data_IF_434582654479
#
_entry.id   IF_434582654479
#
_cell.length_a   1.000
_cell.length_b   1.000
_cell.length_c   1.000
_cell.angle_alpha   90.00
_cell.angle_beta   90.00
_cell.angle_gamma   90.00
#
_symmetry.space_group_name_H-M   'P 1'
#
loop_
_entity.id
_entity.type
_entity.pdbx_description
1 polymer ?
#
# COMPACT_ATOMS: atom_id res chain seq x y z
N UNK A 1 69.53 -81.56 -26.17
CA UNK A 1 70.31 -81.38 -25.27
C UNK A 1 69.98 -80.39 -24.45
N UNK A 2 69.18 -80.80 -23.13
CA UNK A 2 69.05 -81.16 -21.46
C UNK A 2 68.49 -79.75 -20.90
N UNK A 3 67.60 -79.81 -20.13
CA UNK A 3 67.19 -79.87 -19.03
C UNK A 3 67.87 -79.54 -17.61
N UNK A 4 67.44 -79.02 -16.90
CA UNK A 4 67.27 -78.80 -15.76
C UNK A 4 67.05 -76.96 -15.33
N UNK A 5 66.05 -76.71 -14.45
CA UNK A 5 65.35 -77.23 -13.55
C UNK A 5 65.68 -76.86 -12.07
N UNK A 6 64.90 -76.34 -11.45
CA UNK A 6 64.59 -75.95 -10.14
C UNK A 6 64.95 -75.08 -8.93
N UNK A 7 64.78 -74.33 -8.38
CA UNK A 7 65.42 -73.85 -6.95
C UNK A 7 63.81 -73.36 -6.79
N UNK A 8 63.16 -73.84 -5.38
CA UNK A 8 61.77 -73.61 -4.56
C UNK A 8 62.69 -73.14 -3.16
N UNK A 9 61.55 -71.73 -2.78
CA UNK A 9 61.08 -71.80 -1.52
C UNK A 9 62.20 -70.82 -0.46
N UNK A 10 61.46 -70.11 0.79
CA UNK A 10 60.29 -69.99 0.97
C UNK A 10 59.37 -68.47 1.17
N UNK A 11 58.54 -68.18 1.12
CA UNK A 11 57.33 -67.13 2.26
C UNK A 11 57.68 -66.15 2.47
N UNK A 12 56.61 -65.22 2.67
CA UNK A 12 56.47 -64.37 3.60
C UNK A 12 56.72 -62.35 3.39
N UNK A 13 55.57 -61.61 3.34
CA UNK A 13 54.65 -60.42 3.82
C UNK A 13 55.65 -59.73 2.65
N UNK A 14 55.03 -58.40 2.53
CA UNK A 14 53.46 -57.59 2.30
C UNK A 14 53.24 -56.54 1.38
N UNK A 15 52.40 -56.22 1.07
CA UNK A 15 52.25 -54.59 0.40
C UNK A 15 51.68 -55.24 -0.99
N UNK A 16 50.64 -56.21 -1.40
CA UNK A 16 49.56 -55.55 -2.15
C UNK A 16 48.09 -55.01 -1.64
N UNK A 17 48.92 -53.37 -1.48
CA UNK A 17 47.37 -52.73 -0.64
C UNK A 17 46.51 -51.61 -1.63
N UNK A 18 45.60 -52.25 -2.42
CA UNK A 18 44.83 -51.65 -2.60
C UNK A 18 44.32 -50.49 -3.18
N UNK A 19 44.31 -50.71 -4.34
CA UNK A 19 43.25 -50.06 -5.82
C UNK A 19 41.69 -50.92 -5.81
N UNK A 20 41.31 -50.95 -4.88
CA UNK A 20 39.94 -52.06 -5.28
C UNK A 20 38.72 -51.06 -4.83
N UNK A 21 38.57 -50.51 -6.38
CA UNK A 21 37.21 -49.85 -6.53
C UNK A 21 36.41 -50.30 -6.35
N UNK A 22 35.85 -50.68 -5.27
CA UNK A 22 34.48 -51.50 -5.17
C UNK A 22 33.35 -51.46 -5.55
N UNK A 23 32.90 -51.71 -6.82
CA UNK A 23 32.03 -51.24 -7.91
C UNK A 23 30.71 -52.56 -7.12
N UNK A 24 30.37 -51.59 -5.92
CA UNK A 24 29.18 -52.20 -5.43
C UNK A 24 28.27 -51.56 -4.70
N UNK A 25 27.08 -51.00 -5.51
CA UNK A 25 26.58 -49.91 -4.96
C UNK A 25 25.86 -49.22 -6.03
N UNK A 26 24.86 -50.09 -6.86
CA UNK A 26 24.49 -50.03 -8.03
C UNK A 26 22.68 -49.49 -7.24
N UNK A 27 22.98 -48.48 -6.69
CA UNK A 27 21.41 -47.57 -6.37
C UNK A 27 21.04 -46.89 -7.49
N UNK A 28 20.22 -47.70 -8.36
CA UNK A 28 19.90 -46.37 -9.32
C UNK A 28 19.16 -45.34 -8.37
N UNK A 29 20.29 -44.14 -8.68
CA UNK A 29 20.06 -42.62 -8.01
C UNK A 29 18.94 -41.83 -9.12
N UNK A 30 18.21 -41.45 -8.33
CA UNK A 30 16.99 -41.09 -9.58
C UNK A 30 17.21 -39.63 -10.22
N UNK A 31 16.69 -39.49 -11.22
CA UNK A 31 16.89 -38.80 -12.66
C UNK A 31 17.08 -37.20 -12.09
N UNK A 32 17.49 -37.13 -10.76
CA UNK A 32 17.24 -35.37 -10.57
C UNK A 32 18.34 -34.55 -10.76
N UNK A 33 19.50 -35.40 -11.19
CA UNK A 33 20.51 -34.63 -11.32
C UNK A 33 20.36 -34.19 -12.87
N UNK A 34 19.94 -34.98 -13.29
CA UNK A 34 19.78 -34.60 -15.22
C UNK A 34 18.93 -33.39 -15.09
N UNK A 35 17.79 -32.90 -14.22
CA UNK A 35 17.31 -31.60 -14.40
C UNK A 35 17.48 -30.76 -13.47
N UNK A 36 18.87 -30.84 -13.00
CA UNK A 36 19.90 -29.89 -12.42
C UNK A 36 20.70 -29.58 -13.51
N UNK A 37 21.27 -30.24 -13.88
CA UNK A 37 22.55 -30.23 -15.06
C UNK A 37 22.08 -29.83 -16.52
N UNK A 38 20.55 -29.81 -16.10
CA UNK A 38 20.19 -29.08 -17.85
C UNK A 38 19.85 -27.63 -17.10
N UNK A 39 19.37 -27.64 -15.87
CA UNK A 39 19.24 -25.86 -15.35
C UNK A 39 20.22 -25.09 -15.12
N UNK A 40 21.92 -25.89 -15.00
CA UNK A 40 22.97 -25.43 -14.81
C UNK A 40 23.50 -25.26 -16.55
N UNK A 41 22.96 -25.50 -17.48
CA UNK A 41 23.44 -25.40 -19.03
C UNK A 41 24.33 -26.17 -19.34
N UNK A 42 25.09 -27.02 -18.58
CA UNK A 42 26.00 -27.93 -18.51
C UNK A 42 25.38 -29.49 -19.68
N UNK A 43 26.45 -29.31 -20.35
CA UNK A 43 26.30 -30.31 -21.82
C UNK A 43 26.07 -32.32 -20.95
N UNK A 44 25.25 -32.75 -21.09
CA UNK A 44 25.06 -34.18 -19.87
C UNK A 44 25.77 -34.69 -20.54
N UNK A 45 26.35 -34.99 -22.08
CA UNK A 45 26.91 -36.54 -22.20
C UNK A 45 28.62 -35.99 -21.85
N UNK A 46 29.07 -35.18 -21.91
CA UNK A 46 30.61 -34.55 -21.09
C UNK A 46 30.33 -34.56 -19.74
N UNK A 47 29.50 -34.19 -18.84
CA UNK A 47 29.69 -34.60 -17.37
C UNK A 47 29.45 -35.87 -16.89
N UNK A 48 28.59 -36.66 -17.82
CA UNK A 48 28.84 -37.99 -17.80
C UNK A 48 30.25 -38.75 -17.77
N UNK A 49 30.92 -38.14 -18.07
CA UNK A 49 32.89 -38.29 -18.56
C UNK A 49 33.46 -38.23 -17.56
N UNK A 50 32.92 -36.74 -16.31
CA UNK A 50 33.76 -37.20 -15.04
C UNK A 50 32.93 -36.82 -14.06
N UNK A 51 32.95 -37.65 -13.33
CA UNK A 51 31.81 -37.64 -12.15
C UNK A 51 32.30 -36.94 -11.30
N UNK A 52 33.57 -36.23 -10.78
CA UNK A 52 34.02 -35.03 -9.57
C UNK A 52 33.36 -33.92 -10.12
N UNK A 53 33.14 -33.73 -11.44
CA UNK A 53 32.53 -31.95 -11.24
C UNK A 53 30.55 -32.20 -11.25
N UNK A 54 30.17 -33.17 -11.09
CA UNK A 54 28.94 -33.26 -11.06
C UNK A 54 28.25 -32.37 -10.22
N UNK A 55 28.81 -32.44 -8.82
CA UNK A 55 28.76 -31.72 -7.62
C UNK A 55 28.14 -30.24 -7.98
N UNK A 56 29.77 -30.23 -8.70
CA UNK A 56 29.66 -28.33 -8.80
C UNK A 56 28.26 -27.52 -9.82
N UNK A 57 28.20 -28.63 -10.63
CA UNK A 57 27.21 -28.21 -11.53
C UNK A 57 25.82 -28.36 -10.98
N UNK A 58 25.62 -29.55 -10.22
CA UNK A 58 24.31 -29.66 -9.62
C UNK A 58 24.05 -28.54 -8.61
N UNK A 59 24.70 -27.67 -7.63
CA UNK A 59 24.85 -26.46 -6.95
C UNK A 59 24.49 -25.40 -7.72
N UNK A 60 25.43 -25.44 -9.23
CA UNK A 60 25.42 -24.44 -9.38
C UNK A 60 23.55 -24.08 -10.48
N UNK A 61 23.09 -25.38 -10.91
CA UNK A 61 21.58 -25.58 -11.28
C UNK A 61 20.81 -25.05 -10.20
N UNK A 62 21.22 -25.68 -8.77
CA UNK A 62 20.48 -25.09 -7.77
C UNK A 62 19.98 -23.87 -7.69
N UNK A 63 21.35 -23.24 -7.55
CA UNK A 63 21.17 -21.77 -7.14
C UNK A 63 20.23 -20.89 -8.30
N UNK A 64 21.13 -21.38 -9.70
CA UNK A 64 19.64 -20.71 -10.52
C UNK A 64 18.45 -21.11 -10.38
N UNK A 65 17.90 -22.19 -9.93
CA UNK A 65 16.68 -22.72 -9.93
C UNK A 65 16.23 -22.22 -8.38
N UNK A 66 16.94 -21.92 -7.53
CA UNK A 66 16.27 -20.93 -6.40
C UNK A 66 16.01 -19.76 -6.61
N UNK A 67 16.82 -19.02 -7.12
CA UNK A 67 16.88 -17.64 -8.12
C UNK A 67 15.40 -17.63 -9.06
N UNK A 68 15.40 -18.52 -9.92
CA UNK A 68 14.05 -18.71 -10.54
C UNK A 68 12.59 -18.90 -9.98
N UNK A 69 12.73 -19.40 -8.59
CA UNK A 69 11.94 -19.67 -7.66
C UNK A 69 11.37 -18.56 -7.05
N UNK A 70 12.25 -17.99 -6.63
CA UNK A 70 12.25 -16.28 -5.67
C UNK A 70 11.38 -15.25 -6.54
N UNK A 71 12.34 -15.38 -8.19
CA UNK A 71 11.47 -14.24 -8.90
C UNK A 71 10.23 -14.64 -9.57
N UNK A 72 10.16 -15.83 -9.23
CA UNK A 72 8.36 -16.26 -10.09
C UNK A 72 7.54 -15.76 -8.79
N UNK A 73 7.85 -16.18 -7.90
CA UNK A 73 7.20 -15.82 -6.39
C UNK A 73 6.82 -14.20 -6.01
N UNK A 74 7.75 -13.80 -6.36
CA UNK A 74 7.94 -12.07 -6.40
C UNK A 74 7.50 -11.47 -7.62
N UNK A 75 7.35 -11.78 -8.51
CA UNK A 75 6.77 -10.84 -9.92
C UNK A 75 4.83 -11.64 -9.70
N UNK A 76 4.94 -12.46 -9.52
CA UNK A 76 3.54 -13.30 -8.81
C UNK A 76 3.17 -12.40 -7.92
N UNK A 77 3.17 -12.39 -7.08
CA UNK A 77 3.15 -11.33 -5.88
C UNK A 77 2.69 -9.89 -6.21
N UNK A 78 3.51 -9.28 -7.20
CA UNK A 78 3.39 -7.98 -7.59
C UNK A 78 2.03 -7.82 -8.59
N UNK A 79 2.64 -8.68 -9.60
CA UNK A 79 1.23 -8.88 -10.28
C UNK A 79 -0.10 -8.72 -9.80
N UNK A 80 0.03 -10.03 -8.64
CA UNK A 80 -1.51 -10.25 -7.74
C UNK A 80 -2.19 -9.30 -7.82
N UNK A 81 -1.23 -8.07 -6.84
CA UNK A 81 -1.24 -6.84 -6.20
C UNK A 81 -1.83 -5.59 -7.09
N UNK A 82 -1.73 -5.51 -8.59
CA UNK A 82 -2.11 -4.87 -9.65
C UNK A 82 -3.28 -5.21 -10.46
N UNK A 83 -3.39 -6.41 -10.76
CA UNK A 83 -4.68 -7.11 -11.64
C UNK A 83 -5.65 -7.84 -10.87
N UNK A 84 -5.32 -8.21 -9.56
CA UNK A 84 -6.58 -9.36 -8.95
C UNK A 84 -6.98 -10.40 -9.77
N UNK A 85 -6.54 -11.16 -10.66
CA UNK A 85 -6.96 -12.29 -11.74
C UNK A 85 -5.35 -13.03 -11.51
N UNK A 86 -5.94 -14.24 -11.09
CA UNK A 86 -4.80 -15.19 -10.90
C UNK A 86 -4.45 -15.83 -12.21
N UNK A 87 -5.14 -16.09 -13.05
CA UNK A 87 -4.82 -16.51 -14.42
C UNK A 87 -3.69 -15.69 -14.94
N UNK A 88 -3.83 -14.30 -15.25
CA UNK A 88 -2.75 -13.38 -15.85
C UNK A 88 -1.72 -13.50 -14.56
N UNK A 89 -1.73 -13.65 -13.29
CA UNK A 89 -0.68 -13.49 -12.07
C UNK A 89 0.50 -14.52 -12.79
N UNK A 90 -0.15 -16.20 -12.59
CA UNK A 90 0.63 -16.94 -13.09
C UNK A 90 1.08 -16.86 -14.22
N UNK A 91 0.73 -16.46 -15.20
CA UNK A 91 1.25 -16.68 -16.59
C UNK A 91 2.22 -15.28 -16.92
N UNK A 92 1.99 -13.97 -16.09
CA UNK A 92 2.81 -12.95 -15.35
C UNK A 92 3.91 -13.14 -14.82
N UNK A 93 3.72 -14.22 -13.76
CA UNK A 93 4.84 -14.89 -12.73
C UNK A 93 5.99 -16.09 -14.15
N UNK A 94 5.56 -16.63 -14.54
CA UNK A 94 6.05 -17.62 -15.20
C UNK A 94 6.98 -17.14 -16.12
N UNK A 95 6.37 -16.22 -17.23
CA UNK A 95 7.33 -15.55 -17.70
C UNK A 95 8.67 -14.59 -17.79
N UNK A 96 8.22 -14.16 -16.40
CA UNK A 96 8.96 -13.53 -15.72
C UNK A 96 10.17 -14.21 -15.23
N UNK A 97 9.80 -14.85 -14.00
CA UNK A 97 11.08 -16.14 -14.24
C UNK A 97 11.67 -16.54 -15.27
N UNK A 98 10.71 -17.19 -15.88
CA UNK A 98 11.65 -17.54 -17.48
C UNK A 98 12.78 -16.60 -17.82
N UNK A 99 12.51 -15.29 -18.30
CA UNK A 99 13.61 -14.34 -18.73
C UNK A 99 14.64 -14.31 -17.50
N UNK A 100 14.35 -14.29 -16.43
CA UNK A 100 15.54 -14.41 -15.17
C UNK A 100 16.47 -15.37 -15.40
N UNK A 101 15.37 -16.29 -15.77
CA UNK A 101 16.20 -18.06 -15.59
C UNK A 101 17.35 -18.07 -16.81
N UNK A 102 16.38 -17.27 -17.85
CA UNK A 102 17.65 -17.59 -19.16
C UNK A 102 18.85 -16.66 -19.02
N UNK A 103 18.23 -15.27 -18.67
CA UNK A 103 19.57 -14.57 -18.11
C UNK A 103 20.32 -15.25 -17.27
N UNK A 104 20.08 -15.52 -16.44
CA UNK A 104 21.42 -16.41 -15.36
C UNK A 104 22.35 -17.41 -15.79
N UNK A 105 21.48 -18.16 -16.44
CA UNK A 105 21.73 -19.54 -17.46
C UNK A 105 22.94 -18.58 -18.34
N UNK A 106 22.31 -17.66 -19.35
CA UNK A 106 23.01 -17.23 -20.20
C UNK A 106 24.52 -16.75 -19.78
N UNK A 107 24.61 -16.10 -18.71
CA UNK A 107 25.51 -15.26 -17.50
C UNK A 107 26.62 -16.56 -16.99
N UNK A 108 26.03 -17.16 -16.78
CA UNK A 108 26.88 -18.48 -16.41
C UNK A 108 27.80 -19.11 -17.61
N UNK A 109 27.12 -19.11 -18.51
CA UNK A 109 27.57 -19.96 -19.73
C UNK A 109 28.67 -19.02 -20.12
N UNK A 110 28.66 -18.11 -20.55
CA UNK A 110 29.74 -17.25 -21.30
C UNK A 110 30.88 -16.86 -20.20
N UNK A 111 30.73 -17.22 -18.76
CA UNK A 111 32.20 -16.70 -17.98
C UNK A 111 32.76 -18.25 -17.82
N UNK A 112 32.45 -19.07 -18.51
CA UNK A 112 33.45 -20.52 -18.63
C UNK A 112 34.84 -20.17 -19.78
N UNK A 113 35.04 -19.40 -20.19
CA UNK A 113 36.56 -19.30 -21.01
C UNK A 113 37.85 -18.97 -20.02
N UNK A 114 38.59 -20.27 -20.49
CA UNK A 114 39.65 -20.49 -19.29
C UNK A 114 40.78 -19.55 -20.36
N UNK A 115 41.50 -18.86 -19.34
CA UNK A 115 43.34 -18.31 -20.02
C UNK A 115 42.94 -16.66 -19.59
N UNK A 116 42.08 -16.02 -18.53
CA UNK A 116 41.95 -14.66 -18.69
C UNK A 116 42.40 -14.25 -17.61
N UNK A 117 43.02 -13.15 -17.06
CA UNK A 117 43.59 -12.42 -15.92
C UNK A 117 42.45 -11.95 -14.88
N UNK A 118 42.80 -12.05 -13.58
CA UNK A 118 41.67 -11.84 -12.04
C UNK A 118 41.20 -10.84 -12.59
N UNK A 119 41.30 -9.59 -12.94
CA UNK A 119 41.04 -8.63 -13.22
C UNK A 119 39.76 -7.99 -14.11
N UNK A 120 40.16 -9.28 -15.53
CA UNK A 120 38.80 -9.44 -16.62
C UNK A 120 38.36 -10.31 -16.50
N UNK A 121 38.38 -11.50 -14.90
CA UNK A 121 37.31 -11.60 -14.51
C UNK A 121 36.33 -11.49 -13.63
N UNK A 122 37.08 -10.12 -12.75
CA UNK A 122 36.17 -9.97 -12.24
C UNK A 122 35.28 -8.44 -12.72
N UNK A 123 35.56 -8.15 -13.94
CA UNK A 123 34.77 -7.57 -14.74
C UNK A 123 34.02 -7.86 -15.58
N UNK A 124 34.07 -9.39 -15.60
CA UNK A 124 32.88 -10.42 -16.28
C UNK A 124 31.69 -10.66 -15.43
N UNK A 125 32.22 -10.55 -14.14
CA UNK A 125 31.03 -10.61 -12.84
C UNK A 125 30.41 -8.98 -12.54
N UNK A 126 30.62 -8.25 -13.14
CA UNK A 126 30.09 -6.88 -12.85
C UNK A 126 28.23 -6.54 -13.54
N UNK A 127 28.10 -7.27 -14.55
CA UNK A 127 27.09 -7.68 -14.48
C UNK A 127 26.21 -8.39 -14.05
N UNK A 128 26.36 -9.65 -12.89
CA UNK A 128 25.86 -10.49 -12.24
C UNK A 128 25.71 -9.30 -11.02
N UNK A 129 26.40 -9.09 -10.47
CA UNK A 129 26.27 -7.76 -9.37
C UNK A 129 25.64 -6.79 -9.75
N UNK A 130 25.07 -6.34 -10.79
CA UNK A 130 24.06 -5.09 -11.51
C UNK A 130 22.67 -5.90 -11.79
N UNK A 131 22.37 -7.11 -11.64
CA UNK A 131 21.59 -7.44 -11.96
C UNK A 131 20.66 -8.34 -10.62
N UNK A 132 21.48 -8.95 -9.77
CA UNK A 132 21.80 -8.95 -8.25
C UNK A 132 20.82 -7.81 -7.84
N UNK A 133 21.24 -6.66 -7.94
CA UNK A 133 21.48 -4.98 -7.36
C UNK A 133 19.85 -4.72 -7.72
N UNK A 134 19.75 -4.37 -9.52
CA UNK A 134 18.08 -4.48 -9.80
C UNK A 134 17.41 -5.43 -9.18
N UNK A 135 17.79 -7.07 -9.48
CA UNK A 135 16.83 -7.78 -8.81
C UNK A 135 16.14 -7.03 -7.41
N UNK A 136 16.99 -7.25 -6.66
CA UNK A 136 17.33 -6.79 -5.03
C UNK A 136 16.47 -5.45 -4.61
N UNK A 137 16.30 -4.40 -5.32
CA UNK A 137 15.75 -2.84 -5.74
C UNK A 137 13.92 -3.32 -6.17
N UNK A 138 13.79 -4.23 -6.91
CA UNK A 138 12.56 -4.28 -8.03
C UNK A 138 11.90 -5.25 -6.39
N UNK A 139 12.38 -6.47 -5.97
CA UNK A 139 11.66 -7.05 -4.91
C UNK A 139 11.57 -6.49 -3.48
N UNK A 140 12.61 -5.40 -3.09
CA UNK A 140 12.61 -4.46 -2.17
C UNK A 140 11.61 -3.65 -1.93
N UNK A 141 11.17 -3.13 -3.20
CA UNK A 141 9.50 -2.12 -3.50
C UNK A 141 8.32 -2.45 -2.60
N UNK A 142 8.04 -3.94 -3.74
CA UNK A 142 6.88 -4.11 -3.04
C UNK A 142 6.47 -4.82 -1.89
N UNK A 143 7.82 -4.83 -0.85
CA UNK A 143 7.92 -5.50 0.20
C UNK A 143 7.63 -4.33 1.58
N UNK A 144 8.75 -3.33 0.89
CA UNK A 144 8.58 -2.05 1.65
C UNK A 144 6.99 -1.63 1.60
N UNK A 145 6.28 -1.16 0.29
CA UNK A 145 4.89 -1.28 0.74
C UNK A 145 3.92 -2.19 1.42
N UNK A 146 4.05 -3.26 1.28
CA UNK A 146 3.48 -4.19 1.99
C UNK A 146 3.09 -4.33 3.63
N UNK A 147 4.51 -3.87 4.26
CA UNK A 147 5.08 -3.79 5.47
C UNK A 147 4.33 -2.75 6.39
N UNK A 148 4.85 -1.75 5.63
CA UNK A 148 4.66 -0.26 5.79
C UNK A 148 2.69 0.34 5.46
N UNK A 149 1.90 -1.11 4.72
CA UNK A 149 0.62 -0.53 4.29
C UNK A 149 -0.40 -0.21 5.82
N UNK A 150 -0.13 -0.84 6.75
CA UNK A 150 -0.34 -0.91 8.09
C UNK A 150 0.25 0.03 9.05
N UNK A 151 1.00 0.76 8.89
CA UNK A 151 1.50 2.30 9.37
C UNK A 151 1.12 3.70 9.16
N UNK A 152 1.08 3.35 7.60
CA UNK A 152 1.17 4.22 6.31
C UNK A 152 -0.71 4.27 7.17
N UNK A 153 -1.88 3.19 6.65
CA UNK A 153 -3.26 3.50 6.81
C UNK A 153 -3.25 4.02 8.29
N UNK A 154 -2.38 4.00 9.66
CA UNK A 154 -2.60 4.41 10.95
C UNK A 154 -2.74 6.13 10.67
N UNK A 155 -1.78 6.59 10.34
CA UNK A 155 -0.69 7.77 10.24
C UNK A 155 -1.66 8.57 8.86
N UNK A 156 -2.70 7.74 8.24
CA UNK A 156 -3.26 8.64 7.02
C UNK A 156 -4.56 8.59 7.69
N UNK A 157 -4.95 7.89 8.77
CA UNK A 157 -6.91 8.05 9.54
C UNK A 157 -6.51 9.16 9.96
N UNK A 158 -5.07 9.25 10.86
CA UNK A 158 -5.09 10.38 11.96
C UNK A 158 -5.06 11.47 11.32
N UNK A 159 -4.39 11.56 10.07
CA UNK A 159 -3.95 12.96 9.48
C UNK A 159 -5.15 13.33 8.39
N UNK A 160 -6.17 12.25 8.31
CA UNK A 160 -7.80 13.18 7.98
C UNK A 160 -8.33 13.13 9.03
N UNK A 161 -8.41 12.75 10.08
CA UNK A 161 -8.99 13.14 11.39
C UNK A 161 -8.45 14.28 12.02
N UNK A 162 -7.08 14.75 11.86
CA UNK A 162 -6.68 16.27 11.94
C UNK A 162 -7.42 17.12 11.22
N UNK A 163 -7.51 16.71 9.97
CA UNK A 163 -7.99 17.39 9.30
C UNK A 163 -9.56 18.04 9.20
N UNK A 164 -10.43 17.13 9.14
CA UNK A 164 -11.60 16.83 9.32
C UNK A 164 -12.10 17.64 10.82
N UNK A 165 -11.14 17.40 12.30
CA UNK A 165 -11.58 18.15 13.44
C UNK A 165 -11.12 19.93 12.95
N UNK A 166 -10.04 20.05 12.09
CA UNK A 166 -9.79 21.23 11.82
C UNK A 166 -11.14 21.93 10.86
N UNK A 167 -11.54 21.50 10.07
CA UNK A 167 -12.61 21.97 8.93
C UNK A 167 -14.34 22.32 10.13
N UNK A 168 -13.73 21.02 11.03
CA UNK A 168 -15.35 21.17 12.03
C UNK A 168 -15.29 22.24 12.92
N UNK A 169 -14.17 22.08 13.63
CA UNK A 169 -13.79 23.82 14.01
C UNK A 169 -14.32 25.25 13.55
N UNK A 170 -13.61 25.80 12.29
CA UNK A 170 -13.89 26.11 11.45
C UNK A 170 -15.16 26.77 10.88
N UNK A 171 -16.39 25.29 10.42
CA UNK A 171 -17.85 25.56 10.54
C UNK A 171 -18.60 25.90 11.50
N UNK A 172 -18.07 25.03 13.02
CA UNK A 172 -18.56 25.44 14.06
C UNK A 172 -18.72 27.11 14.29
N UNK A 173 -17.37 27.76 14.39
CA UNK A 173 -17.16 29.18 14.48
C UNK A 173 -18.06 29.98 13.40
N UNK A 174 -17.92 30.15 12.29
CA UNK A 174 -18.76 30.14 11.08
C UNK A 174 -20.34 30.09 11.59
N UNK A 175 -21.21 29.09 11.74
CA UNK A 175 -22.12 28.76 12.22
C UNK A 175 -22.29 29.32 13.70
N UNK A 176 -21.89 29.79 14.88
CA UNK A 176 -22.26 30.11 15.60
C UNK A 176 -22.04 31.57 15.27
N UNK A 177 -21.12 32.50 14.65
CA UNK A 177 -21.51 33.82 14.30
C UNK A 177 -22.72 33.69 13.46
N UNK A 178 -22.95 33.15 12.09
CA UNK A 178 -24.30 33.63 11.93
C UNK A 178 -25.76 32.82 12.81
N UNK A 179 -25.74 32.16 13.65
CA UNK A 179 -26.40 31.94 14.64
C UNK A 179 -26.68 32.87 15.73
N UNK A 180 -25.23 33.86 16.25
CA UNK A 180 -25.50 34.86 17.18
C UNK A 180 -26.30 36.40 16.49
N UNK A 181 -25.65 36.76 14.64
CA UNK A 181 -26.02 37.03 14.20
C UNK A 181 -27.71 37.29 13.96
N UNK A 182 -28.23 36.07 13.79
CA UNK A 182 -29.67 35.81 13.77
C UNK A 182 -30.23 35.90 14.88
N UNK A 183 -29.90 35.56 15.93
CA UNK A 183 -30.46 35.74 17.04
C UNK A 183 -30.60 37.30 17.42
N UNK A 184 -29.66 38.34 17.21
CA UNK A 184 -29.72 39.52 17.61
C UNK A 184 -31.09 39.97 16.33
N UNK A 185 -31.24 39.42 15.44
CA UNK A 185 -31.73 40.45 14.47
C UNK A 185 -32.97 40.28 15.24
N UNK A 186 -33.69 38.49 15.99
CA UNK A 186 -34.79 38.12 16.01
C UNK A 186 -34.88 39.25 17.27
N UNK A 187 -34.54 38.90 18.27
CA UNK A 187 -34.18 40.18 19.39
C UNK A 187 -34.91 41.70 19.13
N UNK A 188 -34.16 42.25 18.09
CA UNK A 188 -34.13 43.50 17.63
C UNK A 188 -35.85 43.39 17.14
N UNK A 189 -36.47 42.20 16.04
CA UNK A 189 -37.63 41.85 15.44
C UNK A 189 -38.70 42.16 16.65
N UNK A 190 -38.58 41.18 17.69
CA UNK A 190 -39.47 40.85 19.20
C UNK A 190 -39.29 42.48 19.75
N UNK A 191 -38.68 43.17 20.16
CA UNK A 191 -38.28 44.45 20.66
C UNK A 191 -39.07 45.37 20.04
N UNK A 192 -39.14 45.57 18.80
CA UNK A 192 -39.96 46.47 17.88
C UNK A 192 -41.32 46.05 17.89
N UNK A 193 -41.50 44.85 17.55
CA UNK A 193 -43.01 44.75 17.63
C UNK A 193 -43.62 45.02 19.32
N UNK A 194 -42.98 44.36 20.28
CA UNK A 194 -43.27 44.44 22.02
C UNK A 194 -43.51 46.55 21.70
N UNK A 195 -42.58 47.09 21.49
CA UNK A 195 -42.50 48.59 21.12
C UNK A 195 -44.01 49.09 20.45
N UNK A 196 -44.58 48.61 19.73
CA UNK A 196 -45.51 48.95 18.89
C UNK A 196 -46.60 48.63 19.46
N UNK A 197 -46.63 46.84 20.37
CA UNK A 197 -47.89 46.47 20.72
C UNK A 197 -48.31 47.57 22.33
N UNK A 198 -47.51 47.83 22.58
CA UNK A 198 -47.28 48.78 23.84
C UNK A 198 -48.36 49.87 23.59
N UNK A 199 -47.39 50.79 22.10
CA UNK A 199 -47.71 51.88 21.81
C UNK A 199 -49.40 51.87 21.59
N UNK A 200 -49.70 50.91 21.03
CA UNK A 200 -51.00 50.53 19.98
C UNK A 200 -51.80 50.41 21.33
N UNK A 201 -51.73 49.52 23.07
CA UNK A 201 -52.11 49.87 24.07
C UNK A 201 -52.71 51.03 24.38
N UNK A 202 -51.51 51.55 24.29
CA UNK A 202 -51.65 53.30 25.24
C UNK A 202 -52.01 54.24 24.42
N UNK A 203 -52.62 54.02 23.19
CA UNK A 203 -53.26 54.70 22.22
C UNK A 203 -54.63 54.23 22.20
N UNK A 204 -54.88 53.00 22.43
CA UNK A 204 -56.39 52.71 22.55
C UNK A 204 -56.51 52.69 24.11
N UNK A 205 -55.93 52.58 25.08
CA UNK A 205 -56.39 52.99 26.58
C UNK A 205 -57.16 54.74 26.45
N UNK A 206 -55.67 55.50 26.24
CA UNK A 206 -56.07 57.05 26.11
C UNK A 206 -57.19 57.45 25.15
N UNK A 207 -57.77 56.60 23.59
CA UNK A 207 -59.54 56.86 22.95
C UNK A 207 -60.26 56.46 23.94
N UNK A 208 -59.98 54.71 25.04
CA UNK A 208 -61.48 55.00 25.56
C UNK A 208 -61.55 56.03 27.04
N UNK A 209 -60.45 56.09 27.59
CA UNK A 209 -60.94 57.00 28.49
C UNK A 209 -61.42 58.79 28.39
N UNK A 210 -60.97 58.63 27.20
CA UNK A 210 -61.45 59.98 26.97
C UNK A 210 -62.60 59.99 26.32
N UNK A 211 -63.17 58.82 25.74
CA UNK A 211 -64.70 58.29 25.39
C UNK A 211 -65.63 58.18 26.48
N UNK A 212 -65.25 57.66 27.31
CA UNK A 212 -65.75 57.32 29.19
C UNK A 212 -65.58 59.01 30.00
N UNK A 213 -64.84 59.95 29.28
CA UNK A 213 -65.01 61.21 30.14
C UNK A 213 -64.04 61.41 31.40
N UNK A 214 -63.28 60.02 31.67
CA UNK A 214 -62.18 59.97 32.57
C UNK A 214 -60.90 60.42 32.01
N UNK A 215 -60.92 60.88 30.88
CA UNK A 215 -59.34 61.37 30.03
C UNK A 215 -59.21 63.28 30.52
N UNK A 216 -58.76 64.05 29.99
CA UNK A 216 -58.12 65.08 30.33
C UNK A 216 -59.70 66.56 30.07
N UNK A 217 -60.54 65.95 29.08
CA UNK A 217 -61.42 66.97 28.91
C UNK A 217 -62.55 67.00 29.95
N UNK A 218 -62.71 65.63 30.51
CA UNK A 218 -63.54 65.29 31.50
C UNK A 218 -64.94 65.39 30.72
N UNK A 219 -65.23 65.21 29.45
CA UNK A 219 -65.93 65.86 28.66
C UNK A 219 -66.36 64.51 28.24
N UNK A 220 -67.85 63.32 28.28
CA UNK A 220 -68.60 61.89 28.21
C UNK A 220 -68.73 62.61 26.44
N UNK A 221 -68.72 61.35 25.94
CA UNK A 221 -69.09 61.30 24.19
C UNK A 221 -67.81 61.49 23.62
N UNK A 222 -68.83 61.70 21.86
CA UNK A 222 -67.54 61.64 21.00
C UNK A 222 -67.46 63.19 20.45
N UNK A 223 -66.80 63.80 20.64
CA UNK A 223 -66.39 65.12 20.71
C UNK A 223 -65.05 65.18 19.65
N UNK A 224 -64.90 66.48 18.99
CA UNK A 224 -63.82 66.50 18.31
C UNK A 224 -62.40 66.18 18.94
N UNK A 225 -61.65 65.92 20.30
CA UNK A 225 -60.62 64.80 20.86
C UNK A 225 -60.57 64.15 20.75
N UNK A 226 -61.79 63.16 20.98
CA UNK A 226 -62.53 61.72 21.00
C UNK A 226 -61.99 61.19 19.80
N UNK A 227 -62.81 61.52 18.12
CA UNK A 227 -62.32 61.64 17.09
C UNK A 227 -60.89 61.87 16.57
N UNK A 228 -60.25 63.02 17.12
CA UNK A 228 -58.45 62.86 16.65
C UNK A 228 -57.79 61.77 17.29
N UNK A 229 -58.30 61.24 18.63
CA UNK A 229 -57.34 59.90 19.16
C UNK A 229 -57.60 59.08 18.36
N UNK A 230 -59.23 58.69 17.96
CA UNK A 230 -59.61 57.51 17.47
C UNK A 230 -58.54 57.54 15.90
N UNK A 231 -58.83 58.72 15.13
CA UNK A 231 -58.00 59.11 13.81
C UNK A 231 -56.31 58.35 14.22
N UNK A 232 -55.75 58.99 15.29
CA UNK A 232 -54.01 58.65 15.45
C UNK A 232 -54.41 57.24 16.22
N UNK A 233 -55.09 56.59 16.64
CA UNK A 233 -55.10 55.28 16.86
C UNK A 233 -55.52 54.42 15.58
N UNK A 234 -56.52 54.43 14.69
CA UNK A 234 -56.69 53.82 13.08
C UNK A 234 -55.36 53.99 12.51
N UNK A 235 -54.86 55.37 11.79
CA UNK A 235 -53.10 56.06 11.32
C UNK A 235 -52.18 54.90 12.43
N UNK A 236 -52.18 54.99 13.53
CA UNK A 236 -50.86 53.90 13.95
C UNK A 236 -51.11 52.62 13.38
N UNK A 237 -52.51 51.97 13.79
CA UNK A 237 -52.70 50.31 13.59
C UNK A 237 -52.97 49.97 11.69
N UNK A 238 -52.68 51.27 10.87
CA UNK A 238 -52.63 50.99 9.37
C UNK A 238 -51.65 51.21 9.17
N UNK A 239 -50.81 51.89 9.64
CA UNK A 239 -48.92 51.76 9.13
C UNK A 239 -48.05 50.62 9.97
N UNK A 240 -48.98 49.72 10.48
CA UNK A 240 -48.21 48.20 11.59
C UNK A 240 -49.06 47.48 10.65
N UNK A 241 -50.28 47.21 10.09
CA UNK A 241 -51.13 46.17 10.03
C UNK A 241 -49.95 45.61 8.71
N UNK A 242 -50.39 44.50 8.19
CA UNK A 242 -49.81 43.22 7.42
C UNK A 242 -50.07 43.42 5.80
#
# INVERSE_FOLDING_TARGET
MAETNNGQGPSTMAQDGLYTYDSFGDKKKPNDNKFLWWCAGAHQQLLKQFPSEHTKYSGLGGVLLATFVLATLSAGYAIHTVFGNWFWTIGFALIWGLIIFNFDRFLVSTMRKYGISKRKQIWMAVPRIALALLIGVVIARPLEMKIFEKEINVKMTENLHKKIRLNDSLLALENKALMQTTETERQRLLDRKLAIEDTLHQLQTAYVQEADGTGGSRQRGIENITRLKQDAYNQARGQYGP
#
